data_IF_909098184621
#
_entry.id   IF_909098184621
#
_cell.length_a   1.000
_cell.length_b   1.000
_cell.length_c   1.000
_cell.angle_alpha   90.00
_cell.angle_beta   90.00
_cell.angle_gamma   90.00
#
_symmetry.space_group_name_H-M   'P 1'
#
loop_
_entity.id
_entity.type
_entity.pdbx_description
1 polymer ?
#
# COMPACT_ATOMS: atom_id res chain seq x y z
N UNK A 1 -10.88 1.12 7.04
CA UNK A 1 -11.22 -0.31 7.82
C UNK A 1 -10.97 -0.19 9.52
N UNK A 2 -11.89 -0.56 10.61
CA UNK A 2 -12.44 -0.20 11.68
C UNK A 2 -11.99 -1.63 12.41
N UNK A 3 -10.95 -1.80 13.37
CA UNK A 3 -10.48 -3.28 13.91
C UNK A 3 -10.65 -3.11 15.37
N UNK A 4 -11.95 -4.06 15.92
CA UNK A 4 -12.13 -3.92 17.29
C UNK A 4 -11.48 -5.02 18.24
N UNK A 5 -10.16 -4.81 18.52
CA UNK A 5 -9.83 -5.43 19.84
C UNK A 5 -10.40 -6.15 20.48
N UNK A 6 -11.75 -5.71 20.91
CA UNK A 6 -12.34 -6.51 22.07
C UNK A 6 -13.09 -7.50 21.65
N UNK A 7 -13.41 -7.84 20.25
CA UNK A 7 -13.85 -8.99 19.57
C UNK A 7 -12.73 -10.18 19.21
N UNK A 8 -11.27 -9.76 19.89
CA UNK A 8 -10.44 -11.02 19.23
C UNK A 8 -9.96 -11.58 20.85
N UNK A 9 -9.61 -12.73 20.29
CA UNK A 9 -9.70 -13.77 20.98
C UNK A 9 -8.17 -14.43 20.80
N UNK A 10 -7.17 -14.26 21.52
CA UNK A 10 -5.82 -14.78 20.97
C UNK A 10 -5.91 -16.35 21.15
N UNK A 11 -5.89 -17.51 19.98
CA UNK A 11 -5.46 -18.61 19.98
C UNK A 11 -7.26 -18.98 19.97
N UNK A 12 -8.12 -18.55 19.85
CA UNK A 12 -9.83 -18.61 19.50
C UNK A 12 -9.46 -18.77 17.63
N UNK A 13 -9.88 -20.01 17.09
CA UNK A 13 -9.76 -20.30 15.95
C UNK A 13 -11.26 -20.13 15.12
N UNK A 14 -11.79 -20.28 15.76
CA UNK A 14 -13.66 -19.40 15.35
C UNK A 14 -13.70 -17.90 15.13
N UNK A 15 -14.68 -17.47 13.80
CA UNK A 15 -14.30 -15.97 13.92
C UNK A 15 -15.58 -15.34 14.47
N UNK A 16 -15.16 -14.45 15.41
CA UNK A 16 -16.14 -13.43 16.41
C UNK A 16 -16.42 -12.46 15.67
N UNK A 17 -18.03 -12.66 15.11
CA UNK A 17 -18.34 -11.26 14.60
C UNK A 17 -17.85 -9.46 15.26
N UNK A 18 -17.77 -8.66 14.01
CA UNK A 18 -17.56 -7.35 14.91
C UNK A 18 -15.70 -7.14 14.42
N UNK A 19 -14.62 -8.18 14.61
CA UNK A 19 -13.59 -7.88 14.24
C UNK A 19 -12.91 -6.87 13.58
N UNK A 20 -13.74 -7.32 11.99
CA UNK A 20 -12.90 -6.02 11.30
C UNK A 20 -14.65 -5.90 10.54
N UNK A 21 -14.39 -4.14 10.41
CA UNK A 21 -15.66 -3.57 9.63
C UNK A 21 -14.94 -2.95 8.45
N UNK A 22 -15.50 -3.20 7.17
CA UNK A 22 -15.03 -1.98 5.99
C UNK A 22 -15.95 -1.45 5.52
N UNK A 23 -15.85 -0.02 5.47
CA UNK A 23 -16.15 1.08 5.39
C UNK A 23 -15.64 2.09 3.81
N UNK A 24 -16.71 2.28 2.65
CA UNK A 24 -16.03 2.65 1.84
C UNK A 24 -16.99 3.57 1.22
N UNK A 25 -16.84 4.94 0.60
CA UNK A 25 -17.24 6.29 0.61
C UNK A 25 -16.62 7.02 -0.77
N UNK A 26 -17.95 7.26 -1.30
CA UNK A 26 -17.57 7.96 -2.97
C UNK A 26 -18.82 9.16 -2.71
N UNK A 27 -18.57 10.15 -3.38
CA UNK A 27 -20.09 11.56 -3.17
C UNK A 27 -21.12 11.23 -3.73
N UNK A 28 -22.13 10.64 -2.43
CA UNK A 28 -23.93 10.14 -2.28
C UNK A 28 -23.61 9.07 -2.00
N UNK A 29 -23.27 8.03 -1.98
CA UNK A 29 -22.71 6.41 -1.53
C UNK A 29 -21.58 6.40 0.04
N UNK A 30 -22.19 5.68 0.62
CA UNK A 30 -21.08 4.96 1.62
C UNK A 30 -21.70 3.51 1.98
N UNK A 31 -20.74 3.02 1.96
CA UNK A 31 -21.12 1.06 1.80
C UNK A 31 -20.57 0.50 2.92
N UNK A 32 -20.46 -0.46 3.82
CA UNK A 32 -20.66 -0.94 5.13
C UNK A 32 -20.64 -2.24 5.58
N UNK A 33 -19.56 -2.96 5.93
CA UNK A 33 -19.54 -4.28 6.11
C UNK A 33 -18.82 -4.82 6.68
N UNK A 34 -19.18 -6.08 7.92
CA UNK A 34 -18.42 -6.94 8.51
C UNK A 34 -17.57 -8.10 7.76
N UNK A 35 -16.55 -7.55 7.46
CA UNK A 35 -15.73 -8.67 6.72
C UNK A 35 -15.06 -9.44 7.74
N UNK A 36 -15.39 -9.75 9.04
CA UNK A 36 -14.78 -10.59 9.55
C UNK A 36 -14.66 -12.27 9.16
N UNK A 37 -15.76 -12.52 8.51
CA UNK A 37 -15.58 -13.58 8.08
C UNK A 37 -14.47 -13.97 7.31
N UNK A 38 -14.29 -13.23 6.44
CA UNK A 38 -13.31 -13.12 5.29
C UNK A 38 -12.15 -13.18 5.74
N UNK A 39 -11.69 -12.31 6.60
CA UNK A 39 -10.81 -12.30 7.23
C UNK A 39 -10.08 -13.12 7.91
N UNK A 40 -11.08 -14.18 8.63
CA UNK A 40 -10.94 -15.75 9.24
C UNK A 40 -10.29 -16.59 8.18
N UNK A 41 -10.90 -16.50 7.08
CA UNK A 41 -10.82 -17.53 5.75
C UNK A 41 -9.78 -17.17 5.22
N UNK A 42 -9.40 -16.12 4.46
CA UNK A 42 -8.06 -15.49 4.09
C UNK A 42 -6.35 -15.53 5.03
N UNK A 43 -7.37 -15.26 6.13
CA UNK A 43 -6.21 -14.84 6.99
C UNK A 43 -5.60 -13.50 7.01
N UNK A 44 -6.01 -12.85 6.12
CA UNK A 44 -5.39 -11.17 6.30
C UNK A 44 -6.45 -10.41 5.23
N UNK A 45 -6.37 -9.18 5.19
CA UNK A 45 -7.40 -8.14 5.03
C UNK A 45 -6.11 -7.21 3.82
N UNK A 46 -6.09 -6.74 2.80
CA UNK A 46 -5.43 -6.02 2.44
C UNK A 46 -6.08 -4.84 1.53
N UNK A 47 -5.83 -3.41 1.88
CA UNK A 47 -6.08 -2.55 0.93
C UNK A 47 -4.88 -1.53 -0.15
N UNK A 48 -5.32 -1.24 -0.99
CA UNK A 48 -4.19 -0.29 -2.11
C UNK A 48 -5.25 0.49 -3.55
N UNK A 49 -5.70 1.02 -2.43
CA UNK A 49 -6.53 2.19 -3.07
C UNK A 49 -7.36 2.05 -4.10
N UNK A 50 -7.74 0.43 -3.98
CA UNK A 50 -9.38 0.33 -5.17
C UNK A 50 -10.09 -0.32 -4.43
N UNK A 51 -11.41 0.47 -4.80
CA UNK A 51 -12.59 -0.47 -3.54
C UNK A 51 -12.69 -1.54 -3.71
N UNK A 52 -12.59 -2.59 -2.30
CA UNK A 52 -13.14 -3.55 -2.92
C UNK A 52 -15.11 -4.05 -2.78
N UNK A 53 -16.15 -2.74 -2.65
CA UNK A 53 -17.43 -3.41 -2.95
C UNK A 53 -17.79 -2.85 -4.34
N UNK A 54 -18.14 -3.64 -4.96
CA UNK A 54 -18.66 -3.73 -6.71
C UNK A 54 -19.11 -2.43 -7.10
N UNK A 55 -20.57 -2.52 -6.19
CA UNK A 55 -21.10 -1.10 -6.46
C UNK A 55 -20.16 0.58 -6.27
N UNK A 56 -19.77 0.37 -5.57
CA UNK A 56 -18.42 1.66 -5.22
C UNK A 56 -17.49 1.53 -6.30
N UNK A 57 -16.58 0.40 -6.99
CA UNK A 57 -15.93 -0.06 -7.89
C UNK A 57 -16.62 0.94 -9.15
N UNK A 58 -17.72 0.12 -9.18
CA UNK A 58 -18.49 0.97 -10.76
C UNK A 58 -19.05 2.16 -10.67
N UNK A 59 -19.61 2.63 -10.13
CA UNK A 59 -20.02 3.89 -9.77
C UNK A 59 -19.00 5.34 -9.48
N UNK A 60 -17.56 4.56 -8.87
CA UNK A 60 -16.37 6.11 -8.81
C UNK A 60 -15.68 5.97 -10.57
N UNK A 61 -16.17 4.71 -11.37
CA UNK A 61 -16.01 5.34 -13.16
C UNK A 61 -14.68 4.31 -13.31
N UNK A 62 -14.11 3.03 -12.11
CA UNK A 62 -12.89 2.64 -12.58
C UNK A 62 -13.28 1.88 -13.75
N UNK A 63 -14.39 1.29 -13.90
CA UNK A 63 -14.44 0.21 -15.19
C UNK A 63 -14.35 0.80 -16.20
N UNK A 64 -14.16 2.31 -16.56
CA UNK A 64 -13.67 2.88 -17.99
C UNK A 64 -12.18 3.43 -17.54
N UNK A 65 -11.27 3.12 -16.77
CA UNK A 65 -10.34 2.81 -16.30
C UNK A 65 -9.41 1.16 -16.60
N UNK A 66 -10.28 0.57 -16.20
CA UNK A 66 -10.12 -0.93 -16.50
C UNK A 66 -9.95 -1.05 -18.41
N UNK A 67 -10.58 -0.70 -18.59
CA UNK A 67 -11.32 -1.13 -20.20
C UNK A 67 -9.44 0.08 -21.23
N UNK A 68 -9.25 1.12 -20.61
CA UNK A 68 -8.10 1.75 -20.59
C UNK A 68 -7.08 1.56 -20.67
N UNK A 69 -6.74 1.04 -19.28
CA UNK A 69 -5.31 1.23 -18.52
C UNK A 69 -5.41 -0.45 -18.48
N UNK A 70 -6.15 -1.22 -17.97
CA UNK A 70 -6.16 -2.39 -18.08
C UNK A 70 -6.25 -2.55 -16.04
N UNK A 71 -5.28 -3.67 -15.95
CA UNK A 71 -5.40 -4.43 -14.38
C UNK A 71 -4.54 -3.96 -13.31
N UNK A 72 -4.33 -2.73 -13.95
CA UNK A 72 -3.61 -1.60 -12.76
C UNK A 72 -5.04 -1.24 -11.95
N UNK A 73 -5.87 -0.93 -12.65
CA UNK A 73 -7.32 -0.39 -11.65
C UNK A 73 -8.07 -1.56 -11.44
N UNK A 74 -8.02 -2.82 -11.33
CA UNK A 74 -9.18 -4.16 -11.13
C UNK A 74 -8.50 -4.03 -9.64
N UNK A 75 -9.29 -4.46 -8.95
CA UNK A 75 -9.32 -4.80 -7.67
C UNK A 75 -7.98 -6.02 -7.31
N UNK A 76 -8.26 -6.99 -8.07
CA UNK A 76 -7.55 -8.48 -7.22
C UNK A 76 -6.18 -8.57 -8.24
N UNK A 77 -6.07 -7.04 -8.89
CA UNK A 77 -4.61 -7.69 -10.21
C UNK A 77 -3.79 -6.30 -10.11
N UNK A 78 -4.39 -5.51 -9.78
CA UNK A 78 -2.95 -4.06 -9.26
C UNK A 78 -2.08 -5.13 -8.96
N UNK A 79 -0.33 -4.00 -9.24
CA UNK A 79 0.53 -4.64 -8.87
C UNK A 79 0.79 -4.84 -7.09
N UNK A 80 0.05 -4.26 -6.32
CA UNK A 80 0.18 -4.25 -4.80
C UNK A 80 -0.95 -5.46 -4.77
N UNK A 81 -1.96 -5.28 -4.90
CA UNK A 81 -2.97 -6.73 -4.63
C UNK A 81 -2.06 -8.11 -4.86
N UNK A 82 -0.78 -8.14 -6.20
CA UNK A 82 -0.70 -9.35 -6.17
C UNK A 82 0.51 -9.46 -5.28
N UNK A 83 1.33 -8.19 -5.01
CA UNK A 83 2.33 -8.46 -4.18
C UNK A 83 1.53 -8.86 -2.36
N UNK A 84 0.20 -8.21 -2.28
CA UNK A 84 0.35 -9.26 -1.48
C UNK A 84 -0.93 -10.64 -0.95
N UNK A 85 -1.31 -10.58 -2.48
CA UNK A 85 -1.20 -11.94 -2.34
C UNK A 85 -0.03 -13.12 -2.20
N UNK A 86 0.82 -12.32 -2.72
CA UNK A 86 2.30 -13.68 -2.81
C UNK A 86 2.87 -13.96 -1.38
N UNK A 87 3.23 -12.50 -1.02
CA UNK A 87 3.85 -12.26 0.02
C UNK A 87 3.41 -12.27 1.82
N UNK A 88 1.51 -12.02 1.86
CA UNK A 88 0.88 -11.78 3.17
C UNK A 88 1.34 -13.32 4.11
N UNK A 89 1.57 -14.23 3.56
CA UNK A 89 2.01 -15.86 4.38
C UNK A 89 3.39 -15.12 4.63
N UNK A 90 4.04 -14.71 4.58
CA UNK A 90 5.43 -14.91 5.01
C UNK A 90 5.72 -13.54 6.49
N UNK A 91 4.42 -12.93 6.75
CA UNK A 91 4.64 -12.27 7.56
C UNK A 91 4.00 -12.93 8.80
N UNK A 92 4.86 -13.00 9.74
CA UNK A 92 4.55 -13.75 10.96
C UNK A 92 5.22 -13.72 12.26
N UNK A 93 5.08 -12.35 12.35
CA UNK A 93 6.23 -11.25 13.54
C UNK A 93 5.75 -9.83 12.99
N UNK A 94 6.46 -9.13 14.29
CA UNK A 94 6.08 -7.75 13.70
C UNK A 94 7.20 -7.17 12.70
N UNK A 95 8.95 -7.74 12.55
CA UNK A 95 9.88 -7.78 11.93
C UNK A 95 9.22 -7.40 10.21
N UNK A 96 8.71 -8.65 9.94
CA UNK A 96 7.76 -9.27 8.79
C UNK A 96 7.03 -8.33 8.35
N UNK A 97 6.24 -8.17 9.37
CA UNK A 97 5.18 -7.24 8.82
C UNK A 97 5.90 -5.52 8.23
N UNK A 98 6.59 -5.28 8.81
CA UNK A 98 7.42 -3.99 8.91
C UNK A 98 8.52 -4.14 7.43
N UNK A 99 8.84 -4.69 6.96
CA UNK A 99 9.72 -5.21 6.00
C UNK A 99 8.62 -5.59 4.43
N UNK A 100 7.24 -6.30 4.87
CA UNK A 100 6.54 -5.97 3.47
C UNK A 100 6.09 -4.69 3.03
N UNK A 101 5.42 -4.11 4.91
CA UNK A 101 4.75 -2.66 4.51
C UNK A 101 5.95 -1.65 4.04
N UNK A 102 7.15 -2.00 4.29
CA UNK A 102 8.29 -1.57 3.76
C UNK A 102 8.66 -1.65 2.47
N UNK A 103 7.94 -2.94 1.60
CA UNK A 103 8.30 -3.74 0.63
C UNK A 103 8.63 -2.57 -0.65
N UNK A 104 9.76 -2.54 -0.98
CA UNK A 104 9.71 -1.80 -2.37
C UNK A 104 10.95 -2.31 -3.44
N UNK A 105 11.10 -3.49 -4.13
CA UNK A 105 12.19 -4.01 -5.05
C UNK A 105 11.57 -3.96 -6.26
N UNK A 106 11.20 -2.71 -6.86
CA UNK A 106 10.75 -1.93 -7.90
C UNK A 106 11.65 -3.01 -9.25
N UNK A 107 12.93 -2.41 -9.54
CA UNK A 107 13.97 -2.88 -10.50
C UNK A 107 14.34 -4.67 -10.37
N UNK A 108 14.07 -5.26 -9.62
CA UNK A 108 13.87 -6.48 -10.00
C UNK A 108 12.61 -7.33 -9.66
N UNK A 109 11.82 -7.02 -8.96
CA UNK A 109 10.61 -7.40 -9.05
C UNK A 109 9.16 -7.32 -9.88
N UNK A 110 9.60 -8.78 -10.73
CA UNK A 110 8.40 -8.50 -12.01
C UNK A 110 6.89 -8.21 -11.56
N UNK A 111 6.23 -8.24 -10.79
CA UNK A 111 5.25 -7.90 -10.36
C UNK A 111 5.04 -5.82 -10.19
N UNK A 112 6.49 -5.11 -10.12
CA UNK A 112 6.30 -3.72 -10.21
C UNK A 112 6.43 -3.65 -11.73
N UNK A 113 6.65 -4.20 -12.55
CA UNK A 113 6.58 -4.26 -14.12
C UNK A 113 5.38 -3.24 -14.67
N UNK A 114 4.85 -2.73 -15.15
CA UNK A 114 4.53 -1.83 -15.84
C UNK A 114 4.34 -1.81 -17.27
N UNK A 115 3.32 -1.86 -18.33
CA UNK A 115 2.70 -2.64 -19.03
C UNK A 115 2.62 -1.32 -20.21
N UNK A 116 3.61 -1.00 -20.91
CA UNK A 116 3.39 0.55 -22.05
C UNK A 116 4.15 1.23 -21.34
N UNK A 117 5.28 1.13 -20.29
CA UNK A 117 6.22 1.93 -19.86
C UNK A 117 7.17 1.54 -20.25
N UNK A 118 8.06 2.51 -20.57
CA UNK A 118 9.64 2.88 -20.82
C UNK A 118 10.51 3.39 -20.07
N UNK A 119 10.94 2.94 -19.08
CA UNK A 119 11.50 1.51 -18.46
C UNK A 119 10.68 0.77 -18.17
N UNK A 120 10.46 -0.25 -18.13
CA UNK A 120 8.93 -1.50 -17.39
C UNK A 120 8.96 -1.01 -15.95
N UNK A 121 10.27 -0.79 -15.03
CA UNK A 121 10.20 -1.22 -14.27
C UNK A 121 9.62 0.21 -13.63
N UNK A 122 8.43 -0.08 -12.36
CA UNK A 122 8.03 1.16 -12.28
C UNK A 122 7.98 1.69 -10.55
N UNK A 123 8.35 2.83 -9.94
CA UNK A 123 8.49 2.73 -8.33
C UNK A 123 7.49 2.94 -7.91
N UNK A 124 6.10 3.22 -8.42
CA UNK A 124 5.08 3.10 -7.81
C UNK A 124 4.17 1.58 -7.70
N UNK A 125 4.83 0.85 -8.55
CA UNK A 125 4.35 -0.26 -8.05
C UNK A 125 4.62 -1.58 -7.25
N UNK A 126 4.61 -1.19 -5.51
CA UNK A 126 5.35 -1.77 -4.56
C UNK A 126 4.46 -0.85 -3.73
N UNK A 127 5.03 -2.28 -2.66
CA UNK A 127 3.93 -1.89 -1.58
C UNK A 127 4.54 -0.44 -0.67
N UNK A 128 5.48 -0.05 -0.43
CA UNK A 128 5.78 1.61 -0.42
C UNK A 128 6.62 2.04 -1.29
N UNK A 129 5.56 3.03 -2.29
CA UNK A 129 5.91 3.54 -3.37
C UNK A 129 7.31 4.29 -3.09
N UNK A 130 8.00 4.41 -4.40
CA UNK A 130 9.13 5.47 -4.61
C UNK A 130 9.34 6.29 -6.22
N UNK A 131 8.34 6.90 -5.92
CA UNK A 131 8.10 7.58 -7.45
C UNK A 131 9.15 8.55 -7.93
N UNK A 132 9.78 8.76 -6.77
CA UNK A 132 11.20 10.22 -7.26
C UNK A 132 12.20 8.82 -7.98
N UNK A 133 12.44 7.75 -7.80
CA UNK A 133 13.35 6.47 -8.60
C UNK A 133 12.56 6.53 -10.13
N UNK A 134 11.85 6.78 -10.47
CA UNK A 134 11.39 6.79 -11.92
C UNK A 134 12.26 7.74 -12.55
N UNK A 135 12.85 7.72 -13.66
CA UNK A 135 13.29 8.39 -14.92
C UNK A 135 12.04 9.13 -15.55
N UNK A 136 12.77 10.70 -15.13
CA UNK A 136 11.90 11.92 -15.36
C UNK A 136 11.48 11.78 -17.23
N UNK A 137 12.30 11.63 -17.73
CA UNK A 137 12.30 11.25 -19.42
C UNK A 137 11.46 9.86 -20.10
N UNK A 138 10.97 8.72 -18.97
CA UNK A 138 10.04 7.87 -18.82
C UNK A 138 9.19 8.02 -19.91
N UNK A 139 8.74 6.88 -20.50
CA UNK A 139 7.56 7.25 -21.20
C UNK A 139 6.66 6.04 -20.10
N UNK A 140 5.51 7.14 -19.87
CA UNK A 140 3.93 6.55 -18.78
C UNK A 140 2.63 6.44 -19.53
N UNK A 141 2.19 5.58 -19.44
CA UNK A 141 0.82 5.74 -19.44
C UNK A 141 -0.36 6.47 -18.66
N UNK A 142 -0.32 6.94 -17.89
CA UNK A 142 -0.84 7.62 -17.11
C UNK A 142 0.07 8.31 -16.02
N UNK A 143 -0.66 9.76 -15.00
CA UNK A 143 -0.25 10.18 -14.24
C UNK A 143 0.72 9.84 -13.08
N UNK A 144 0.23 8.70 -12.59
CA UNK A 144 0.26 8.57 -11.20
C UNK A 144 1.92 7.64 -11.32
N UNK A 145 2.82 7.00 -12.48
CA UNK A 145 3.46 6.35 -12.93
C UNK A 145 4.88 7.30 -13.12
N UNK A 146 4.77 8.51 -13.42
CA UNK A 146 5.81 9.36 -13.66
C UNK A 146 6.62 9.73 -12.84
N UNK A 147 7.88 9.99 -12.40
CA UNK A 147 8.35 10.69 -11.60
C UNK A 147 8.04 12.16 -10.77
N UNK A 148 7.91 11.54 -9.50
CA UNK A 148 6.88 12.52 -8.17
C UNK A 148 7.67 12.44 -7.24
N UNK A 149 7.38 13.72 -6.42
CA UNK A 149 7.90 14.09 -5.08
C UNK A 149 6.56 13.09 -4.27
N UNK A 150 6.50 11.73 -4.62
CA UNK A 150 5.48 10.98 -3.59
C UNK A 150 6.02 9.33 -3.95
N UNK A 151 5.14 8.71 -2.98
CA UNK A 151 5.89 7.76 -2.54
C UNK A 151 4.97 7.24 -1.41
N UNK A 152 5.55 5.77 -0.55
CA UNK A 152 5.42 5.32 0.68
C UNK A 152 6.38 6.82 1.64
N UNK A 153 5.60 6.96 3.14
CA UNK A 153 6.47 8.16 3.58
C UNK A 153 6.68 8.14 5.05
N UNK A 154 5.88 6.84 5.37
CA UNK A 154 5.79 6.36 6.60
C UNK A 154 5.33 4.72 6.75
N UNK A 155 5.28 3.93 7.64
CA UNK A 155 4.84 2.81 8.03
C UNK A 155 4.55 3.04 9.58
N UNK A 156 3.45 2.41 9.87
CA UNK A 156 2.58 2.32 11.06
C UNK A 156 1.93 0.63 11.15
N UNK A 157 2.05 0.03 12.63
CA UNK A 157 2.16 -1.22 12.67
C UNK A 157 1.80 -1.38 14.32
N UNK A 158 0.90 -1.77 14.46
CA UNK A 158 -0.05 -2.23 16.40
C UNK A 158 -0.39 -3.74 16.19
N UNK A 159 -0.05 -4.25 17.37
CA UNK A 159 -1.09 -5.40 17.19
C UNK A 159 -1.97 -5.56 18.87
N UNK A 160 -2.55 -6.78 19.06
CA UNK A 160 -3.18 -6.73 20.11
C UNK A 160 -2.62 -6.41 21.57
N UNK A 161 -1.38 -7.06 21.46
CA UNK A 161 -0.79 -6.56 22.84
C UNK A 161 -0.42 -5.15 22.94
N UNK A 162 0.16 -4.51 22.19
CA UNK A 162 0.43 -3.13 21.66
C UNK A 162 -0.48 -2.48 21.77
N UNK A 163 -1.88 -2.53 21.43
CA UNK A 163 -3.19 -1.77 21.63
C UNK A 163 -3.61 -1.29 23.10
N UNK A 164 -3.47 -2.48 23.59
CA UNK A 164 -3.63 -2.52 25.24
C UNK A 164 -2.98 -1.05 26.31
N UNK A 165 -1.29 -1.18 25.57
CA UNK A 165 -0.76 0.05 25.95
C UNK A 165 -1.05 1.51 25.38
N UNK A 166 -2.30 1.15 24.22
CA UNK A 166 -1.97 2.70 23.42
C UNK A 166 -0.59 2.87 22.98
N UNK A 167 0.10 1.54 22.56
CA UNK A 167 1.52 1.36 21.54
C UNK A 167 1.30 1.07 20.18
N UNK A 168 1.86 1.80 19.31
CA UNK A 168 2.61 0.79 17.98
C UNK A 168 3.89 1.31 17.69
N UNK A 169 4.68 0.82 16.43
CA UNK A 169 5.69 1.11 16.03
C UNK A 169 5.85 1.90 14.53
N UNK A 170 6.57 2.45 14.67
CA UNK A 170 6.51 3.77 13.60
C UNK A 170 7.77 3.97 13.20
N UNK A 171 7.97 3.62 11.74
CA UNK A 171 9.00 3.79 10.99
C UNK A 171 8.92 5.43 9.74
N UNK A 172 9.52 6.58 10.07
CA UNK A 172 9.57 7.66 8.98
C UNK A 172 10.46 8.05 7.92
N UNK A 173 9.63 8.42 7.15
CA UNK A 173 10.43 8.60 5.86
C UNK A 173 10.00 7.40 4.65
N UNK A 174 10.49 7.71 3.42
CA UNK A 174 10.64 6.70 2.50
C UNK A 174 11.60 5.39 2.49
N UNK A 175 11.04 4.26 2.03
CA UNK A 175 11.49 2.63 2.01
C UNK A 175 12.81 3.23 1.50
N UNK A 176 14.20 2.26 2.53
CA UNK A 176 15.74 2.26 1.77
C UNK A 176 16.30 0.66 1.94
N UNK A 177 15.32 -0.06 2.15
CA UNK A 177 15.51 -1.53 3.19
C UNK A 177 16.45 -2.11 1.49
N UNK A 178 16.10 -2.22 0.26
CA UNK A 178 16.32 -2.33 -1.19
C UNK A 178 16.62 -1.48 -2.00
N UNK A 179 16.58 -0.04 -1.73
CA UNK A 179 16.36 1.21 -2.50
C UNK A 179 17.47 2.20 -1.71
N UNK A 180 17.84 2.97 -2.52
CA UNK A 180 18.54 4.16 -1.62
C UNK A 180 17.97 4.91 -1.00
N UNK A 181 18.44 5.52 -0.12
CA UNK A 181 17.81 6.22 0.99
C UNK A 181 17.35 7.43 -0.14
N UNK A 182 16.05 8.26 0.40
CA UNK A 182 15.65 9.47 -0.06
C UNK A 182 16.72 10.51 0.52
N UNK A 183 17.53 11.30 -0.25
CA UNK A 183 17.88 12.55 0.23
C UNK A 183 17.59 13.84 -0.21
N UNK A 184 17.08 15.02 0.09
CA UNK A 184 16.53 16.17 -0.63
C UNK A 184 17.75 16.98 -1.78
N UNK A 185 18.99 16.95 -1.05
CA UNK A 185 20.02 17.74 -1.68
C UNK A 185 20.28 16.72 -2.88
N UNK A 186 20.58 15.70 -3.05
CA UNK A 186 20.79 14.85 -4.51
C UNK A 186 20.18 14.10 -5.00
N UNK A 187 18.50 14.62 -5.18
CA UNK A 187 17.36 14.37 -5.73
C UNK A 187 16.72 15.20 -6.80
N UNK A 188 16.55 14.78 -7.51
CA UNK A 188 15.60 15.77 -8.43
C UNK A 188 15.16 16.92 -8.18
N UNK A 189 14.46 17.11 -6.90
CA UNK A 189 13.29 17.68 -6.25
C UNK A 189 14.48 18.76 -4.95
N UNK A 190 16.06 18.82 -4.92
CA UNK A 190 16.90 19.84 -4.82
C UNK A 190 16.12 21.27 -4.09
N UNK A 191 15.15 21.84 -5.27
CA UNK A 191 15.37 23.42 -5.39
C UNK A 191 13.90 23.56 -4.87
N UNK A 192 13.03 22.62 -3.97
CA UNK A 192 11.68 22.54 -3.53
C UNK A 192 12.11 22.73 -1.81
N UNK A 193 11.24 23.69 -1.47
CA UNK A 193 11.01 24.04 -0.14
C UNK A 193 10.47 22.61 1.02
N UNK A 194 11.42 21.85 2.09
CA UNK A 194 11.35 21.07 2.79
C UNK A 194 11.79 21.78 4.19
N UNK A 195 12.03 22.88 4.46
CA UNK A 195 11.87 23.71 5.95
C UNK A 195 11.70 22.55 7.21
N UNK A 196 12.86 22.60 7.82
CA UNK A 196 12.55 21.51 8.96
C UNK A 196 12.73 20.11 8.94
N UNK A 197 12.75 20.06 7.40
CA UNK A 197 12.61 18.31 7.46
C UNK A 197 14.40 17.77 7.24
N UNK A 198 14.87 16.57 7.67
CA UNK A 198 15.84 16.00 7.56
C UNK A 198 16.71 15.96 5.92
N UNK A 199 17.76 15.98 5.73
CA UNK A 199 17.86 16.24 4.24
C UNK A 199 18.36 14.84 3.99
N UNK A 200 18.60 13.81 4.62
CA UNK A 200 18.48 12.64 4.63
C UNK A 200 17.71 11.44 5.43
N UNK A 201 17.22 10.60 4.28
CA UNK A 201 15.46 10.33 5.03
C UNK A 201 16.26 8.86 5.60
N UNK A 202 16.91 8.10 6.26
CA UNK A 202 17.44 6.84 6.60
C UNK A 202 16.87 6.94 8.08
N UNK A 203 15.88 6.70 8.58
CA UNK A 203 14.97 6.05 9.88
C UNK A 203 14.49 4.92 9.80
#
# INVERSE_FOLDING_TARGET
>A
MIVDYNTFVPGMVAPQRGLLTVLEQIPGMVITADMTKLLYQEGYWASYNVPYFQDIFNTSGLPALVQKYGDWFTYEKTPRAQIFRRNQTLIRDMDSMIRLMRFNNFPQDPLSHCQGCNPPQNGENAIAARSDLNPANGTYPFGALYQRRHGGTDMKVTSFEMMKNYSFLAASGPTWDNLPPFQWSSSPFCNISHMGQPDLWKF
#
